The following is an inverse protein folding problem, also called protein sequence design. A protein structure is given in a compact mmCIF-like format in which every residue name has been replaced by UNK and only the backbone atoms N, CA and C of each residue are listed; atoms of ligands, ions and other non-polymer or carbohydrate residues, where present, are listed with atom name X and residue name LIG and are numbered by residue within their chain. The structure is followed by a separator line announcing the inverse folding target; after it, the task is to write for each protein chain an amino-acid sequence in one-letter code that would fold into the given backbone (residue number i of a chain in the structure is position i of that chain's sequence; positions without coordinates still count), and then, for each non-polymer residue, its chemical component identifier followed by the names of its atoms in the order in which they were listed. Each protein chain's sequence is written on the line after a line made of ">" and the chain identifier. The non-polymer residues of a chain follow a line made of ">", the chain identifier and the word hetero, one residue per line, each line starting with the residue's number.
data_IF_156779585401
#
_entry.id   IF_156779585401
#
_cell.length_a   1.000
_cell.length_b   1.000
_cell.length_c   1.000
_cell.angle_alpha   90.00
_cell.angle_beta   90.00
_cell.angle_gamma   90.00
#
_symmetry.space_group_name_H-M   'P 1'
#
loop_
_entity.id
_entity.type
_entity.pdbx_description
1 polymer ?
#
# COMPACT_ATOMS: atom_id res chain seq x y z
N UNK A 1 -12.96 1.31 -30.07
CA UNK A 1 -11.86 1.53 -28.83
C UNK A 1 -11.77 0.72 -28.59
N UNK A 2 -10.54 0.10 -29.31
CA UNK A 2 -9.76 -0.70 -27.84
C UNK A 2 -8.62 0.09 -27.12
N UNK A 3 -8.65 -0.51 -26.19
CA UNK A 3 -8.05 -0.07 -25.13
C UNK A 3 -6.60 -0.97 -24.75
N UNK A 4 -5.68 -0.79 -25.40
CA UNK A 4 -4.53 -1.81 -25.92
C UNK A 4 -3.29 -0.74 -24.53
N UNK A 5 -4.09 -1.86 -23.23
CA UNK A 5 -2.58 -1.48 -21.86
C UNK A 5 -1.08 -2.02 -22.96
N UNK A 6 -0.29 -1.21 -23.28
CA UNK A 6 0.34 -1.69 -23.58
C UNK A 6 1.62 -2.37 -22.55
N UNK A 7 1.59 -3.81 -22.35
CA UNK A 7 2.01 -4.54 -21.79
C UNK A 7 3.73 -4.02 -21.75
N UNK A 8 4.27 -3.42 -22.43
CA UNK A 8 5.63 -2.33 -22.12
C UNK A 8 5.96 -0.96 -21.56
N UNK A 9 5.00 -0.77 -20.69
CA UNK A 9 5.79 0.32 -19.96
C UNK A 9 6.74 0.17 -18.93
N UNK A 10 8.06 -0.04 -20.00
CA UNK A 10 9.57 -0.41 -19.25
C UNK A 10 9.26 -0.07 -17.61
N UNK A 11 9.32 -0.94 -16.78
CA UNK A 11 9.50 -0.41 -15.34
C UNK A 11 11.17 -0.19 -15.30
N UNK A 12 11.78 1.57 -15.87
CA UNK A 12 13.21 1.31 -15.93
C UNK A 12 13.23 2.53 -15.48
N UNK A 13 12.73 3.45 -15.14
CA UNK A 13 12.90 4.90 -14.25
C UNK A 13 13.21 4.78 -13.17
N UNK A 14 14.32 4.54 -12.08
CA UNK A 14 14.81 4.90 -11.15
C UNK A 14 14.40 6.07 -10.85
N UNK A 15 13.35 7.00 -10.47
CA UNK A 15 13.28 8.53 -10.08
C UNK A 15 13.76 8.91 -8.69
N UNK A 16 14.95 10.03 -9.42
CA UNK A 16 15.18 11.00 -8.60
C UNK A 16 14.30 11.24 -8.20
N UNK A 17 14.72 11.68 -6.86
CA UNK A 17 13.36 12.46 -6.02
C UNK A 17 13.04 13.74 -7.02
N UNK A 18 13.07 14.56 -7.43
CA UNK A 18 12.98 15.47 -8.17
C UNK A 18 12.02 15.62 -9.37
N UNK A 19 11.96 14.01 -9.60
CA UNK A 19 10.63 13.71 -11.31
C UNK A 19 9.34 13.33 -10.21
N UNK A 20 9.25 13.04 -9.02
CA UNK A 20 8.23 12.66 -8.73
C UNK A 20 6.64 13.03 -8.91
N UNK A 21 5.97 12.40 -10.01
CA UNK A 21 5.16 13.36 -10.58
C UNK A 21 3.92 12.19 -9.82
N UNK A 22 2.94 12.98 -8.89
CA UNK A 22 1.88 12.11 -8.28
C UNK A 22 1.55 12.75 -7.55
N UNK A 23 -0.27 12.83 -6.49
CA UNK A 23 -0.65 13.00 -5.52
C UNK A 23 0.22 12.32 -4.61
N UNK A 24 0.67 13.26 -3.66
CA UNK A 24 1.41 12.95 -2.11
C UNK A 24 0.58 12.06 -1.17
N UNK A 25 -1.21 12.30 -1.11
CA UNK A 25 -1.22 11.72 -0.47
C UNK A 25 -1.96 9.99 -1.08
N UNK A 26 -1.37 9.88 -2.56
CA UNK A 26 -1.90 8.35 -2.67
C UNK A 26 -0.42 7.73 -3.51
N UNK A 27 1.40 8.23 -2.89
CA UNK A 27 2.43 8.03 -3.84
C UNK A 27 2.74 6.28 -2.43
N UNK A 28 2.79 5.63 -2.77
CA UNK A 28 3.56 4.73 -1.89
C UNK A 28 4.47 4.90 -0.99
N UNK A 29 4.95 4.68 0.05
CA UNK A 29 6.19 5.16 1.21
C UNK A 29 7.59 4.84 0.34
N UNK A 30 8.10 3.79 -0.31
CA UNK A 30 9.00 3.85 -0.78
C UNK A 30 8.87 5.03 -1.91
N UNK A 31 8.06 5.35 -2.89
CA UNK A 31 8.40 6.06 -3.49
C UNK A 31 8.53 7.74 -2.98
N UNK A 32 8.02 8.06 -1.54
CA UNK A 32 8.24 8.79 -0.54
C UNK A 32 9.73 8.94 0.03
N UNK A 33 10.41 8.04 0.17
CA UNK A 33 11.38 7.83 0.62
C UNK A 33 12.95 8.40 0.03
N UNK A 34 13.77 8.50 0.42
CA UNK A 34 14.87 9.62 0.43
C UNK A 34 15.67 8.53 -1.09
N UNK A 35 15.51 6.82 -0.64
CA UNK A 35 15.86 6.12 -1.50
C UNK A 35 15.52 5.96 -2.85
N UNK A 36 16.10 5.94 -4.05
CA UNK A 36 15.75 5.69 -4.87
C UNK A 36 15.03 3.88 -5.33
N UNK A 37 14.02 4.12 -5.51
CA UNK A 37 12.90 3.41 -5.57
C UNK A 37 12.29 3.10 -6.97
N UNK A 38 12.64 2.19 -7.46
CA UNK A 38 12.03 1.20 -8.68
C UNK A 38 10.77 1.34 -8.67
N UNK A 39 9.99 1.91 -9.39
CA UNK A 39 7.86 2.04 -9.52
C UNK A 39 7.70 0.65 -10.11
N UNK A 40 7.05 -0.13 -9.51
CA UNK A 40 6.53 -1.45 -9.32
C UNK A 40 4.94 -1.64 -9.52
N UNK A 41 4.30 -2.70 -9.74
CA UNK A 41 2.93 -2.66 -9.57
C UNK A 41 2.29 -2.62 -8.29
N UNK A 42 3.52 -3.05 -7.59
CA UNK A 42 2.88 -3.11 -5.92
C UNK A 42 3.00 -1.72 -5.30
N UNK A 43 3.34 -0.65 -5.89
CA UNK A 43 3.73 0.63 -5.99
C UNK A 43 2.10 1.14 -5.54
N UNK A 44 1.37 0.31 -7.21
CA UNK A 44 0.20 0.88 -7.28
C UNK A 44 -0.74 0.60 -6.42
N UNK A 45 -0.41 -1.10 -6.45
CA UNK A 45 -1.34 -1.51 -4.99
C UNK A 45 -1.37 -0.82 -3.77
N UNK A 46 -0.11 -0.40 -3.16
CA UNK A 46 -0.01 0.78 -2.21
C UNK A 46 -0.93 2.05 -2.14
N UNK A 47 -0.89 2.30 -3.42
CA UNK A 47 -0.98 3.80 -3.81
C UNK A 47 -3.42 3.69 -3.73
N UNK A 48 -3.46 2.11 -4.09
CA UNK A 48 -4.85 2.41 -4.27
C UNK A 48 -5.11 1.49 -2.71
N UNK A 49 -4.28 1.35 -1.55
CA UNK A 49 -4.76 1.26 -0.46
C UNK A 49 -4.97 2.54 0.45
N UNK A 50 -4.26 3.71 -0.28
CA UNK A 50 -4.06 4.77 0.21
C UNK A 50 -5.42 5.46 -0.18
N UNK A 51 -6.39 5.31 -1.31
CA UNK A 51 -7.54 5.97 -2.33
C UNK A 51 -8.65 5.23 -1.07
N UNK A 52 -8.08 3.98 -0.37
CA UNK A 52 -9.54 3.28 0.04
C UNK A 52 -9.44 4.09 1.45
N UNK A 53 -8.61 4.11 2.05
CA UNK A 53 -7.74 4.93 3.26
C UNK A 53 -9.07 6.18 3.21
N UNK A 54 -8.31 6.85 2.49
CA UNK A 54 -9.03 8.49 2.28
C UNK A 54 -10.33 8.31 2.04
N UNK A 55 -11.10 7.50 1.08
CA UNK A 55 -12.11 7.24 0.94
C UNK A 55 -13.00 7.19 2.15
N UNK A 56 -12.22 6.31 3.53
CA UNK A 56 -12.75 6.26 4.30
C UNK A 56 -13.11 7.66 5.21
N UNK A 57 -12.06 8.17 5.38
CA UNK A 57 -11.92 9.57 5.96
C UNK A 57 -12.73 10.70 5.32
N UNK A 58 -13.26 10.01 4.24
CA UNK A 58 -14.15 10.90 3.46
C UNK A 58 -15.64 10.79 4.18
N UNK A 59 -15.65 9.52 4.34
CA UNK A 59 -17.27 9.18 4.76
C UNK A 59 -17.04 9.03 6.38
N UNK A 60 -16.33 9.70 7.19
CA UNK A 60 -16.18 9.84 8.76
C UNK A 60 -17.45 10.41 8.73
N UNK A 61 -18.06 10.12 9.86
CA UNK A 61 -19.04 10.57 10.89
C UNK A 61 -18.48 11.85 11.40
N UNK A 62 -19.55 12.98 11.61
CA UNK A 62 -19.21 14.65 12.06
C UNK A 62 -18.59 14.26 12.75
N UNK A 63 -18.88 13.45 14.70
CA UNK A 63 -18.02 13.49 15.28
C UNK A 63 -16.27 13.31 15.19
N UNK A 64 -15.85 11.90 14.30
CA UNK A 64 -14.98 11.62 14.28
C UNK A 64 -14.39 12.28 12.60
N UNK A 65 -14.89 13.62 12.45
CA UNK A 65 -14.29 14.18 11.21
C UNK A 65 -13.06 14.98 11.24
N UNK A 66 -12.78 15.28 13.18
CA UNK A 66 -11.42 15.48 13.45
C UNK A 66 -10.42 15.09 12.71
N UNK A 67 -10.53 13.69 13.69
CA UNK A 67 -9.73 12.49 13.31
C UNK A 67 -9.24 12.11 12.21
N UNK A 68 -10.70 12.41 11.28
CA UNK A 68 -10.57 12.07 9.57
C UNK A 68 -9.94 12.79 8.66
N UNK A 69 -9.77 14.37 9.62
CA UNK A 69 -8.95 15.10 8.69
C UNK A 69 -7.64 15.50 9.31
N UNK A 70 -7.01 15.03 10.55
CA UNK A 70 -5.63 14.78 10.86
C UNK A 70 -5.54 13.44 10.17
N UNK A 71 -6.13 12.11 10.24
CA UNK A 71 -5.32 11.41 9.21
C UNK A 71 -5.24 11.98 7.13
N UNK A 72 -6.17 12.70 6.72
CA UNK A 72 -5.82 13.35 5.83
C UNK A 72 -4.94 13.68 5.62
N UNK A 73 -4.31 14.66 6.31
CA UNK A 73 -3.11 16.03 6.60
C UNK A 73 -1.83 14.72 6.54
N UNK A 74 -1.86 13.92 7.26
CA UNK A 74 -1.00 13.09 7.29
C UNK A 74 -0.53 12.00 6.28
N UNK A 75 -1.53 11.40 5.48
CA UNK A 75 -1.63 11.04 3.76
C UNK A 75 -0.93 12.23 3.03
N UNK A 76 -1.05 13.28 2.99
CA UNK A 76 -0.75 14.30 2.49
C UNK A 76 0.47 14.82 2.80
N UNK A 77 1.21 14.38 4.11
CA UNK A 77 2.44 14.29 4.52
C UNK A 77 3.60 13.42 3.21
N UNK A 78 4.75 14.77 3.02
CA UNK A 78 5.70 13.81 1.99
C UNK A 78 7.16 13.29 2.55
N UNK A 79 6.35 13.21 3.73
CA UNK A 79 7.05 12.17 4.61
C UNK A 79 6.55 10.54 4.96
N UNK A 80 6.99 9.89 4.76
CA UNK A 80 6.86 8.39 4.53
C UNK A 80 6.69 7.96 5.82
N UNK A 81 7.20 8.09 7.12
CA UNK A 81 7.21 7.52 8.39
C UNK A 81 5.73 7.30 8.29
N UNK A 82 4.48 8.13 8.43
CA UNK A 82 3.34 7.32 8.81
C UNK A 82 2.62 6.14 7.74
N UNK A 83 3.04 6.26 6.21
CA UNK A 83 2.94 5.59 5.25
C UNK A 83 3.57 3.90 5.82
N UNK A 84 4.92 4.30 5.89
CA UNK A 84 5.55 2.71 6.22
C UNK A 84 5.26 1.92 7.39
N UNK A 85 5.03 2.93 8.66
CA UNK A 85 4.65 2.38 10.02
C UNK A 85 2.82 1.88 9.44
N UNK A 86 2.50 2.66 8.71
CA UNK A 86 0.82 2.20 8.83
C UNK A 86 0.80 0.36 8.47
N UNK A 87 1.57 0.56 7.50
CA UNK A 87 1.81 -0.58 6.48
C UNK A 87 2.64 -2.12 7.70
N UNK A 88 3.56 -1.79 8.17
CA UNK A 88 4.19 -2.15 8.81
C UNK A 88 3.86 -2.78 9.99
N UNK A 89 2.80 -1.85 10.91
CA UNK A 89 2.54 -2.02 12.09
C UNK A 89 0.99 -2.18 12.24
N UNK A 90 0.20 -3.49 12.31
CA UNK A 90 -1.29 -3.90 12.31
C UNK A 90 -2.25 -3.33 13.24
N UNK A 91 -1.44 -3.32 14.28
CA UNK A 91 -1.69 -2.47 15.92
C UNK A 91 -1.62 -0.87 15.57
N UNK A 92 -0.84 -0.55 14.74
CA UNK A 92 -1.11 1.00 14.87
C UNK A 92 -2.00 1.80 13.74
N UNK A 93 -1.79 0.52 12.23
CA UNK A 93 -3.26 0.73 11.38
C UNK A 93 -4.71 0.00 12.07
N UNK A 94 -4.87 -0.97 12.59
CA UNK A 94 -5.71 -0.48 13.50
C UNK A 94 -6.47 0.30 14.60
N UNK A 95 -5.59 0.72 15.38
CA UNK A 95 -5.77 2.17 16.72
C UNK A 95 -6.10 3.17 15.25
N UNK A 96 -5.28 3.62 14.10
CA UNK A 96 -5.52 4.42 13.52
C UNK A 96 -7.13 4.82 12.67
N UNK A 97 -7.60 3.88 12.24
CA UNK A 97 -8.55 3.16 11.56
C UNK A 97 -10.24 3.27 12.88
N UNK A 98 -9.76 2.89 14.05
CA UNK A 98 -10.58 2.66 14.99
C UNK A 98 -11.03 4.25 15.24
N UNK A 99 -10.33 5.32 14.98
CA UNK A 99 -10.58 6.74 15.53
C UNK A 99 -10.95 7.69 14.51
N UNK A 100 -11.29 6.90 13.42
CA UNK A 100 -12.44 7.36 12.06
C UNK A 100 -13.51 6.47 11.84
N UNK A 101 -13.54 5.17 12.06
CA UNK A 101 -14.19 4.37 11.77
C UNK A 101 -15.27 3.82 13.35
N UNK A 102 -16.12 4.54 13.74
CA UNK A 102 -16.83 3.73 14.99
C UNK A 102 -17.34 2.57 14.83
N UNK A 103 -16.42 1.43 16.00
CA UNK A 103 -17.16 0.31 16.13
C UNK A 103 -18.82 -0.11 16.28
N UNK A 104 -19.27 0.85 16.30
CA UNK A 104 -20.97 0.98 16.25
C UNK A 104 -21.23 1.15 14.54
N UNK A 105 -20.55 2.13 13.62
CA UNK A 105 -20.77 2.01 12.15
C UNK A 105 -20.64 0.47 11.36
N UNK A 106 -21.83 0.03 11.94
CA UNK A 106 -21.88 -1.11 11.20
C UNK A 106 -21.78 -1.57 9.17
N UNK A 107 -21.78 0.44 8.51
CA UNK A 107 -21.77 0.68 7.52
C UNK A 107 -20.07 0.37 6.83
N UNK A 108 -19.53 0.87 7.71
CA UNK A 108 -18.10 0.89 7.52
C UNK A 108 -17.44 -0.39 8.10
N UNK A 109 -17.73 -0.63 9.23
CA UNK A 109 -16.90 -1.70 9.94
C UNK A 109 -15.91 -2.39 8.57
N UNK A 110 -16.74 -3.42 7.87
CA UNK A 110 -15.60 -4.02 7.03
C UNK A 110 -14.86 -3.49 6.10
N UNK A 111 -14.75 -2.19 5.93
CA UNK A 111 -13.60 -1.03 5.22
C UNK A 111 -12.38 -1.28 6.40
N UNK A 112 -12.76 -1.39 7.78
CA UNK A 112 -11.93 -1.34 8.49
C UNK A 112 -11.08 -2.85 8.21
N UNK A 113 -11.82 -3.62 8.10
CA UNK A 113 -11.11 -4.97 7.99
C UNK A 113 -10.61 -5.36 7.06
N UNK A 114 -10.98 -4.95 5.97
CA UNK A 114 -10.38 -4.86 4.33
C UNK A 114 -8.92 -4.05 4.44
N UNK A 115 -9.07 -2.59 4.75
CA UNK A 115 -7.89 -1.50 5.08
C UNK A 115 -6.68 -3.04 5.73
N UNK A 116 -7.06 -3.23 6.91
CA UNK A 116 -5.86 -3.95 7.73
C UNK A 116 -5.32 -5.58 7.26
N UNK A 117 -6.46 -6.21 6.57
CA UNK A 117 -6.05 -7.20 5.51
C UNK A 117 -4.88 -6.74 4.01
N UNK A 118 -5.26 -5.82 3.71
CA UNK A 118 -4.67 -5.15 2.49
C UNK A 118 -3.12 -4.73 3.10
N UNK A 119 -3.26 -4.11 4.35
CA UNK A 119 -2.19 -3.10 4.75
C UNK A 119 -1.00 -4.44 5.04
N UNK A 120 -1.58 -5.57 5.88
CA UNK A 120 -0.88 -6.89 5.89
C UNK A 120 -0.04 -7.69 4.70
N UNK A 121 -1.23 -7.51 3.85
CA UNK A 121 -0.94 -8.20 2.47
C UNK A 121 0.31 -7.24 1.97
N UNK A 122 0.45 -5.85 1.39
CA UNK A 122 1.75 -5.06 1.50
C UNK A 122 2.77 -5.44 1.76
N UNK A 123 2.55 -5.16 3.73
CA UNK A 123 3.95 -5.62 4.26
C UNK A 123 4.47 -6.89 3.48
N UNK A 124 3.87 -7.87 3.59
CA UNK A 124 4.45 -9.32 3.47
C UNK A 124 5.00 -9.39 1.72
N UNK A 125 4.37 -8.78 1.08
CA UNK A 125 5.28 -8.85 -0.36
C UNK A 125 5.77 -7.70 -1.12
N UNK A 126 5.76 -6.34 0.23
CA UNK A 126 6.57 -5.08 -0.77
C UNK A 126 7.58 -4.96 0.40
N UNK A 127 7.81 -4.98 1.63
CA UNK A 127 8.31 -4.48 2.74
C UNK A 127 8.86 -5.72 3.25
N UNK A 128 8.47 -6.67 3.59
CA UNK A 128 9.23 -8.08 4.01
C UNK A 128 10.66 -8.67 3.42
N UNK A 129 10.61 -7.99 1.83
CA UNK A 129 11.85 -8.88 0.78
C UNK A 129 13.10 -7.92 1.04
N UNK A 130 13.00 -6.52 2.41
CA UNK A 130 14.49 -6.52 2.24
C UNK A 130 14.82 -6.75 3.38
N UNK A 131 14.73 -8.43 4.17
CA UNK A 131 15.43 -8.38 5.41
C UNK A 131 16.37 -9.46 5.45
N UNK A 132 16.72 -10.03 4.03
CA UNK A 132 17.23 -10.76 3.79
C UNK A 132 18.77 -11.06 3.13
N UNK A 133 18.90 -9.48 3.25
CA UNK A 133 20.39 -9.48 3.13
C UNK A 133 21.50 -8.49 4.73
N UNK A 134 21.37 -9.54 5.12
CA UNK A 134 22.75 -9.24 6.39
C UNK A 134 22.47 -10.51 7.18
N UNK A 135 23.88 -11.09 6.71
CA UNK A 135 24.66 -12.02 6.92
C UNK A 135 25.67 -12.78 6.45
N UNK A 136 26.76 -12.37 5.52
CA UNK A 136 28.30 -12.78 5.57
C UNK A 136 29.47 -12.04 4.71
N UNK A 137 30.00 -12.06 6.01
CA UNK A 137 31.25 -11.31 6.09
C UNK A 137 32.77 -12.40 5.05
N UNK A 138 33.41 -11.19 3.94
CA UNK A 138 34.61 -11.49 3.52
C UNK A 138 34.60 -11.12 2.17
N UNK A 139 35.59 -10.21 2.23
CA UNK A 139 36.94 -9.79 1.26
C UNK A 139 36.18 -8.94 -0.16
N UNK A 140 36.97 -7.84 -0.61
CA UNK A 140 36.44 -7.49 -2.40
C UNK A 140 37.62 -8.44 -3.19
N UNK A 141 37.25 -8.22 -4.82
CA UNK A 141 37.15 -6.79 -4.93
C UNK A 141 36.24 -6.48 -6.56
N UNK A 142 35.90 -5.61 -6.20
CA UNK A 142 35.27 -5.01 -7.87
C UNK A 142 34.96 -6.22 -8.77
N UNK A 143 33.39 -6.11 -8.99
CA UNK A 143 32.86 -6.41 -10.20
C UNK A 143 31.22 -6.15 -10.03
N UNK A 144 30.31 -4.94 -11.06
CA UNK A 144 29.61 -4.82 -11.54
C UNK A 144 28.21 -4.42 -10.56
N UNK A 145 27.36 -3.59 -10.70
CA UNK A 145 26.53 -3.58 -9.56
C UNK A 145 25.18 -4.44 -9.83
N UNK A 146 25.02 -5.50 -9.13
CA UNK A 146 24.55 -6.48 -9.39
C UNK A 146 22.50 -6.07 -8.84
N UNK A 147 21.99 -5.43 -9.97
CA UNK A 147 20.68 -5.05 -9.60
C UNK A 147 19.97 -6.57 -9.77
N UNK A 148 19.70 -7.02 -8.81
CA UNK A 148 19.06 -8.65 -8.68
C UNK A 148 17.85 -8.26 -8.03
N UNK A 149 17.02 -7.46 -8.21
CA UNK A 149 15.78 -7.58 -8.34
C UNK A 149 15.05 -8.64 -9.10
N UNK A 150 14.62 -10.08 -8.51
CA UNK A 150 14.37 -10.79 -9.42
C UNK A 150 12.59 -10.60 -9.93
N UNK A 151 12.65 -10.36 -11.49
CA UNK A 151 11.56 -9.79 -12.19
C UNK A 151 10.22 -11.26 -11.70
N UNK A 152 9.65 -10.31 -10.76
CA UNK A 152 8.64 -11.90 -10.46
C UNK A 152 7.69 -11.99 -11.97
N UNK A 153 7.23 -13.11 -12.34
CA UNK A 153 6.94 -13.32 -13.53
C UNK A 153 5.46 -13.07 -13.78
N UNK A 154 4.63 -13.00 -14.66
CA UNK A 154 3.13 -12.94 -14.81
C UNK A 154 1.63 -13.37 -14.34
N UNK A 155 2.73 -14.80 -13.75
CA UNK A 155 1.74 -15.57 -12.90
C UNK A 155 1.78 -15.48 -11.34
N UNK A 156 3.20 -14.80 -11.21
CA UNK A 156 3.31 -14.53 -9.51
C UNK A 156 2.32 -13.40 -9.92
N UNK A 157 2.74 -12.84 -10.71
CA UNK A 157 1.92 -10.83 -10.39
C UNK A 157 0.53 -11.15 -10.04
N UNK A 158 -0.45 -11.82 -10.96
CA UNK A 158 -1.15 -12.54 -11.23
C UNK A 158 -1.89 -13.58 -9.68
N UNK A 159 -0.75 -14.20 -9.40
CA UNK A 159 -1.07 -14.54 -8.15
C UNK A 159 -1.39 -13.82 -6.90
N UNK A 160 -0.51 -12.77 -6.95
CA UNK A 160 -0.76 -11.22 -6.27
C UNK A 160 -1.90 -10.51 -6.31
N UNK A 161 -2.39 -10.53 -7.35
CA UNK A 161 -3.51 -10.05 -7.60
C UNK A 161 -4.99 -10.33 -7.18
N UNK A 162 -4.73 -12.21 -7.47
CA UNK A 162 -6.06 -12.62 -6.99
C UNK A 162 -6.13 -12.67 -5.67
N UNK A 163 -5.08 -12.71 -4.48
CA UNK A 163 -4.66 -12.78 -3.24
C UNK A 163 -5.47 -11.64 -2.64
N UNK A 164 -5.39 -10.43 -3.37
CA UNK A 164 -5.77 -8.96 -2.74
C UNK A 164 -7.94 -9.06 -2.99
N UNK A 165 -8.02 -9.46 -4.60
CA UNK A 165 -9.25 -9.82 -4.35
C UNK A 165 -9.97 -10.36 -3.51
N UNK A 166 -9.07 -11.65 -3.11
CA UNK A 166 -9.79 -12.76 -2.50
C UNK A 166 -10.25 -11.77 -0.92
N UNK A 167 -9.66 -10.78 -0.62
CA UNK A 167 -9.54 -9.89 0.42
C UNK A 167 -10.94 -9.31 0.38
N UNK A 168 -11.35 -8.72 -1.15
CA UNK A 168 -12.48 -7.97 -0.83
C UNK A 168 -13.73 -8.92 -1.41
N UNK A 169 -13.64 -9.88 -1.93
CA UNK A 169 -14.54 -10.64 -2.01
C UNK A 169 -15.02 -11.34 -0.65
N UNK A 170 -14.13 -12.03 0.02
CA UNK A 170 -14.86 -12.20 1.80
C UNK A 170 -15.30 -11.17 2.45
N UNK A 171 -15.34 -9.92 2.11
CA UNK A 171 -15.85 -8.48 2.63
C UNK A 171 -17.32 -8.73 2.32
N UNK A 172 -17.61 -8.22 1.32
CA UNK A 172 -18.75 -8.08 0.05
C UNK A 172 -19.93 -9.36 0.25
N UNK A 173 -19.23 -10.42 0.11
CA UNK A 173 -19.93 -11.51 0.32
C UNK A 173 -20.55 -11.68 2.33
N UNK A 174 -19.46 -11.22 2.84
CA UNK A 174 -20.18 -10.53 4.76
C UNK A 174 -21.52 -10.06 4.55
N UNK A 175 -20.97 -8.51 4.10
CA UNK A 175 -21.90 -7.68 3.42
C UNK A 175 -23.05 -7.90 3.28
N UNK A 176 -23.42 -8.70 2.07
CA UNK A 176 -24.60 -9.12 1.78
C UNK A 176 -25.25 -10.03 2.76
N UNK A 177 -24.89 -11.11 3.52
CA UNK A 177 -25.34 -11.95 4.05
C UNK A 177 -25.73 -11.49 5.82
N UNK A 178 -25.56 -9.91 6.08
CA UNK A 178 -25.81 -9.17 7.10
C UNK A 178 -26.92 -8.49 6.94
N UNK A 179 -27.47 -8.11 5.49
CA UNK A 179 -28.55 -7.46 5.29
C UNK A 179 -29.63 -7.72 5.19
N UNK A 180 -29.71 -9.16 5.72
CA UNK A 180 -30.95 -10.38 6.02
C UNK A 180 -30.97 -10.60 7.54
#
# INVERSE_FOLDING_TARGET
>A
MEFSVAEDRPETDVRANAERTGTIAFMSSQLLSEEPARHTFMHDLESFLWVLVWLVAVHAREYNQRNANLLREKLCSPDDSFKSFFIANSDRARAQMARVIDSADTDWAYARKVILRFARFLHQNLYRQGDIASDDDSSEPESEPLSGTTKLSCEEKWGLIRTLIGIFDVAIVKLQSSSH
#
